data_IF_262844954009
#
_entry.id   IF_262844954009
#
_cell.length_a   1.000
_cell.length_b   1.000
_cell.length_c   1.000
_cell.angle_alpha   90.00
_cell.angle_beta   90.00
_cell.angle_gamma   90.00
#
_symmetry.space_group_name_H-M   'P 1'
#
loop_
_entity.id
_entity.type
_entity.pdbx_description
1 polymer ?
#
# COMPACT_ATOMS: atom_id res chain seq x y z
N UNK A 1 4.79 23.85 27.58
CA UNK A 1 4.01 22.59 27.37
C UNK A 1 2.65 22.58 27.59
N UNK A 2 1.78 22.63 26.46
CA UNK A 2 0.94 22.01 26.16
C UNK A 2 0.31 21.17 25.74
N UNK A 3 0.30 20.23 26.69
CA UNK A 3 0.16 18.54 26.66
C UNK A 3 -1.52 19.11 25.74
N UNK A 4 -1.48 18.57 24.48
CA UNK A 4 -2.92 17.95 22.96
C UNK A 4 -2.94 16.99 24.19
N UNK A 5 -4.30 16.77 24.70
CA UNK A 5 -5.08 16.12 25.26
C UNK A 5 -5.50 15.21 24.03
N UNK A 6 -5.16 14.05 24.06
CA UNK A 6 -5.30 13.25 22.55
C UNK A 6 -6.97 12.72 22.77
N UNK A 7 -7.97 13.11 21.99
CA UNK A 7 -8.90 13.62 21.79
C UNK A 7 -9.29 11.70 21.63
N UNK A 8 -10.03 11.57 22.49
CA UNK A 8 -10.57 10.12 22.29
C UNK A 8 -11.58 9.74 21.28
N UNK A 9 -11.43 8.86 20.29
CA UNK A 9 -12.82 8.40 19.48
C UNK A 9 -14.24 8.30 20.34
N UNK A 10 -14.77 9.54 19.64
CA UNK A 10 -16.24 9.45 20.21
C UNK A 10 -16.45 7.89 19.82
N UNK A 11 -17.34 7.54 21.02
CA UNK A 11 -18.08 5.96 21.04
C UNK A 11 -19.16 5.89 19.70
N UNK A 12 -19.18 6.74 18.70
CA UNK A 12 -20.59 7.05 17.73
C UNK A 12 -19.23 6.52 16.51
N UNK A 13 -18.07 7.53 16.33
CA UNK A 13 -17.31 7.07 15.32
C UNK A 13 -16.65 5.47 15.45
N UNK A 14 -16.10 5.05 16.64
CA UNK A 14 -16.11 4.09 16.85
C UNK A 14 -16.39 2.21 16.57
N UNK A 15 -17.92 2.93 16.58
CA UNK A 15 -18.99 1.95 16.45
C UNK A 15 -19.30 1.92 14.84
N UNK A 16 -19.52 2.90 14.37
CA UNK A 16 -19.25 3.33 12.59
C UNK A 16 -18.18 2.68 12.02
N UNK A 17 -16.60 2.81 12.54
CA UNK A 17 -16.01 2.02 11.69
C UNK A 17 -15.81 1.08 11.95
N UNK A 18 -16.56 0.41 13.41
CA UNK A 18 -16.52 -1.23 13.12
C UNK A 18 -17.67 -1.63 12.38
N UNK A 19 -18.70 -1.09 12.37
CA UNK A 19 -19.60 -1.24 11.26
C UNK A 19 -19.37 -1.83 9.58
N UNK A 20 -18.43 -0.38 9.47
CA UNK A 20 -18.06 -0.10 7.78
C UNK A 20 -16.95 -1.24 8.02
N UNK A 21 -16.41 -1.74 9.04
CA UNK A 21 -15.23 -2.71 8.55
C UNK A 21 -15.88 -4.23 8.47
N UNK A 22 -17.06 -4.96 9.28
CA UNK A 22 -18.18 -5.80 9.14
C UNK A 22 -18.86 -5.57 8.13
N UNK A 23 -19.10 -4.71 7.57
CA UNK A 23 -19.82 -4.57 6.37
C UNK A 23 -19.22 -4.82 5.25
N UNK A 24 -17.81 -4.79 4.96
CA UNK A 24 -16.65 -4.64 4.26
C UNK A 24 -16.46 -5.94 4.25
N UNK A 25 -15.84 -6.28 5.29
CA UNK A 25 -15.59 -7.99 5.55
C UNK A 25 -16.46 -8.95 4.99
N UNK A 26 -18.17 -9.10 5.22
CA UNK A 26 -19.16 -9.43 4.82
C UNK A 26 -19.75 -9.51 3.14
N UNK A 27 -19.05 -8.40 2.71
CA UNK A 27 -19.49 -8.44 1.03
C UNK A 27 -17.85 -9.05 0.51
N UNK A 28 -16.48 -9.40 1.03
CA UNK A 28 -15.42 -9.99 0.76
C UNK A 28 -16.02 -11.62 0.88
N UNK A 29 -16.61 -12.08 2.10
CA UNK A 29 -16.61 -13.21 2.51
C UNK A 29 -17.74 -13.98 1.19
N UNK A 30 -19.38 -12.84 0.92
CA UNK A 30 -19.71 -13.07 0.38
C UNK A 30 -19.60 -13.20 -1.49
N UNK A 31 -18.20 -12.38 -2.11
CA UNK A 31 -17.78 -11.91 -2.95
C UNK A 31 -17.28 -13.86 -3.38
N UNK A 32 -16.49 -14.22 -2.39
CA UNK A 32 -15.67 -15.28 -2.91
C UNK A 32 -16.37 -16.34 -1.94
N UNK A 33 -17.59 -16.34 -1.28
CA UNK A 33 -18.17 -17.55 -1.34
C UNK A 33 -18.87 -18.83 -2.45
N UNK A 34 -18.83 -18.36 -3.98
CA UNK A 34 -19.15 -19.23 -4.71
C UNK A 34 -17.77 -20.21 -5.28
N UNK A 35 -16.54 -19.28 -4.85
CA UNK A 35 -15.65 -19.98 -5.32
C UNK A 35 -14.53 -20.46 -4.33
N UNK A 36 -15.78 -20.43 -3.09
CA UNK A 36 -14.80 -21.35 -2.05
C UNK A 36 -13.95 -22.57 -1.69
N UNK A 37 -14.66 -23.40 -2.32
CA UNK A 37 -14.24 -24.86 -3.00
C UNK A 37 -12.79 -25.15 -4.06
N UNK A 38 -13.04 -24.35 -4.53
CA UNK A 38 -11.93 -24.13 -6.02
C UNK A 38 -10.97 -23.17 -5.07
N UNK A 39 -10.60 -22.43 -4.25
CA UNK A 39 -9.83 -21.86 -3.05
C UNK A 39 -9.07 -23.33 -2.40
N UNK A 40 -10.01 -23.50 -1.74
CA UNK A 40 -9.83 -24.60 -0.84
C UNK A 40 -9.22 -25.81 -1.40
N UNK A 41 -9.66 -26.08 -2.41
CA UNK A 41 -8.31 -27.17 -3.59
C UNK A 41 -7.47 -26.61 -4.07
N UNK A 42 -7.34 -25.47 -4.63
CA UNK A 42 -5.93 -25.02 -4.64
C UNK A 42 -5.04 -24.93 -3.64
N UNK A 43 -5.61 -24.64 -2.46
CA UNK A 43 -4.64 -24.42 -1.19
C UNK A 43 -4.60 -25.51 -0.95
N UNK A 44 -4.90 -26.72 -0.84
CA UNK A 44 -4.75 -28.04 -0.46
C UNK A 44 -3.66 -28.67 -1.42
N UNK A 45 -3.39 -28.05 -2.47
CA UNK A 45 -2.25 -28.84 -3.47
C UNK A 45 -1.14 -27.96 -3.59
N UNK A 46 -0.76 -27.10 -2.53
CA UNK A 46 -0.08 -26.37 -2.18
C UNK A 46 0.93 -26.91 -1.44
N UNK A 47 2.64 -26.78 -1.61
CA UNK A 47 3.63 -28.18 -0.88
C UNK A 47 3.89 -26.63 0.03
N UNK A 48 3.78 -26.99 1.24
CA UNK A 48 4.22 -26.39 3.23
C UNK A 48 5.60 -25.94 2.06
N UNK A 49 6.20 -26.02 1.54
CA UNK A 49 7.49 -24.69 0.79
C UNK A 49 6.77 -23.61 0.09
N UNK A 50 5.82 -23.75 -0.82
CA UNK A 50 5.34 -23.11 -1.48
C UNK A 50 4.33 -22.09 -1.03
N UNK A 51 3.36 -21.88 0.55
CA UNK A 51 2.87 -21.70 1.14
C UNK A 51 4.01 -20.81 2.34
N UNK A 52 5.34 -21.47 2.81
CA UNK A 52 6.18 -20.60 3.79
C UNK A 52 6.85 -19.83 2.36
N UNK A 53 7.31 -20.17 1.25
CA UNK A 53 7.80 -18.52 0.54
C UNK A 53 6.97 -17.61 0.38
N UNK A 54 5.14 -17.60 -0.56
CA UNK A 54 4.28 -17.02 -0.03
C UNK A 54 4.35 -16.05 0.57
N UNK A 55 4.13 -16.50 2.33
CA UNK A 55 4.05 -15.53 3.36
C UNK A 55 5.49 -15.11 3.66
N UNK A 56 6.72 -15.94 3.18
CA UNK A 56 7.60 -14.95 3.65
C UNK A 56 7.99 -13.69 2.72
N UNK A 57 7.49 -13.70 1.25
CA UNK A 57 7.00 -12.74 0.57
C UNK A 57 6.36 -11.64 0.58
N UNK A 58 5.10 -12.46 1.28
CA UNK A 58 4.11 -11.58 1.68
C UNK A 58 4.55 -10.34 3.11
N UNK A 59 5.25 -11.13 4.31
CA UNK A 59 5.73 -10.02 5.26
C UNK A 59 6.84 -9.57 4.86
N UNK A 60 7.98 -9.90 3.64
CA UNK A 60 9.09 -8.77 3.14
C UNK A 60 8.35 -7.69 2.91
N UNK A 61 7.27 -7.35 2.15
CA UNK A 61 6.67 -6.47 1.85
C UNK A 61 6.43 -5.40 2.67
N UNK A 62 6.08 -5.27 3.79
CA UNK A 62 5.74 -4.56 5.05
C UNK A 62 7.21 -3.85 6.04
N UNK A 63 8.16 -5.00 5.59
CA UNK A 63 9.26 -5.05 6.29
C UNK A 63 9.97 -4.14 5.55
N UNK A 64 9.82 -4.25 4.42
CA UNK A 64 11.00 -3.50 3.16
C UNK A 64 10.42 -2.03 2.99
N UNK A 65 8.91 -1.79 3.15
CA UNK A 65 8.04 -0.46 3.14
C UNK A 65 8.57 0.35 4.47
N UNK A 66 8.73 -0.42 5.34
CA UNK A 66 9.04 0.02 6.41
C UNK A 66 10.67 0.41 6.77
N UNK A 67 11.33 0.08 6.14
CA UNK A 67 12.89 0.63 5.76
C UNK A 67 13.08 1.69 5.19
N UNK A 68 11.96 1.48 4.29
CA UNK A 68 12.16 2.54 3.06
C UNK A 68 11.32 3.85 3.77
N UNK A 69 10.37 3.60 4.49
CA UNK A 69 9.96 4.98 5.40
C UNK A 69 10.85 5.47 6.59
N UNK A 70 11.70 4.40 7.29
CA UNK A 70 13.12 5.18 7.74
C UNK A 70 13.97 5.60 7.50
N UNK A 71 14.30 5.36 6.27
CA UNK A 71 15.37 6.17 5.53
C UNK A 71 14.92 7.35 5.22
N UNK A 72 13.49 7.36 4.54
CA UNK A 72 12.93 8.92 4.18
C UNK A 72 12.71 10.37 5.79
N UNK A 73 12.55 9.11 6.35
CA UNK A 73 12.22 9.99 7.52
C UNK A 73 12.74 10.91 8.39
N UNK A 74 14.06 9.66 8.70
CA UNK A 74 15.56 9.93 9.37
C UNK A 74 15.96 11.45 8.96
N UNK A 75 16.08 11.27 7.35
CA UNK A 75 16.22 12.42 6.76
C UNK A 75 15.64 14.29 7.48
N UNK A 76 14.37 13.86 8.07
CA UNK A 76 13.65 15.45 8.84
C UNK A 76 13.68 14.71 10.28
N UNK A 77 13.61 13.81 10.31
CA UNK A 77 13.33 13.44 12.07
C UNK A 77 14.54 12.14 12.59
N UNK A 78 16.33 12.92 12.93
CA UNK A 78 16.97 12.18 13.21
C UNK A 78 17.30 11.02 14.13
N UNK A 79 15.73 11.09 15.14
CA UNK A 79 15.90 10.55 16.43
C UNK A 79 15.04 9.38 16.03
N UNK A 80 14.14 9.18 14.84
CA UNK A 80 13.10 8.20 14.19
C UNK A 80 13.90 7.10 14.19
N UNK A 81 13.15 5.77 15.03
CA UNK A 81 14.07 4.44 14.85
C UNK A 81 13.26 3.64 14.39
N UNK A 82 14.17 2.37 13.47
CA UNK A 82 13.92 1.49 12.88
C UNK A 82 12.87 0.70 12.78
N UNK A 83 12.30 0.90 14.01
CA UNK A 83 11.01 -0.06 14.65
C UNK A 83 10.22 0.64 14.01
N UNK A 84 9.90 2.04 14.33
CA UNK A 84 8.81 3.33 13.95
C UNK A 84 8.68 3.30 12.28
N UNK A 85 9.63 3.49 11.66
CA UNK A 85 9.69 2.44 10.34
C UNK A 85 8.98 1.51 10.11
N UNK A 86 8.92 0.18 10.55
CA UNK A 86 8.65 -0.92 10.45
C UNK A 86 6.97 -0.67 11.03
N UNK A 87 7.02 0.13 11.85
CA UNK A 87 5.33 0.49 12.11
C UNK A 87 4.49 1.07 11.41
N UNK A 88 5.98 1.90 10.62
CA UNK A 88 4.49 2.64 9.36
C UNK A 88 4.47 1.95 8.47
N UNK A 89 5.33 1.28 7.93
CA UNK A 89 5.15 0.15 7.08
C UNK A 89 4.08 -0.98 7.29
N UNK A 90 3.98 -1.26 8.29
CA UNK A 90 2.49 -2.45 8.93
C UNK A 90 1.06 -1.38 8.55
N UNK A 91 1.86 -0.64 9.20
CA UNK A 91 0.02 0.64 9.25
C UNK A 91 -0.08 1.00 8.22
N UNK A 92 0.63 1.20 6.81
CA UNK A 92 0.07 1.76 5.98
C UNK A 92 0.12 0.33 5.11
N UNK A 93 0.49 -1.13 5.04
CA UNK A 93 -0.18 -2.28 4.64
C UNK A 93 -1.37 -2.41 5.37
N UNK A 94 -1.99 -2.21 6.37
CA UNK A 94 -2.87 -2.53 7.02
C UNK A 94 -4.50 -1.31 6.63
N UNK A 95 -3.71 0.14 6.45
CA UNK A 95 -4.28 0.59 6.09
C UNK A 95 -4.78 0.90 4.68
N UNK A 96 -4.32 0.33 3.84
CA UNK A 96 -4.15 -0.49 2.18
C UNK A 96 -5.52 -1.49 1.78
N UNK A 97 -5.54 -2.19 3.07
CA UNK A 97 -6.25 -3.67 2.87
C UNK A 97 -7.65 -2.88 2.97
N UNK A 98 -7.62 -2.31 4.59
CA UNK A 98 -8.93 -2.20 4.89
C UNK A 98 -9.90 -0.99 4.06
N UNK A 99 -9.12 -0.50 3.13
CA UNK A 99 -9.54 0.66 2.35
C UNK A 99 -9.39 0.94 1.14
N UNK A 100 -9.00 -0.67 0.64
CA UNK A 100 -9.02 -0.87 -0.71
C UNK A 100 -7.92 0.19 -1.59
N UNK A 101 -7.58 0.88 -0.92
CA UNK A 101 -5.55 1.27 -1.32
C UNK A 101 -5.95 2.56 -1.38
N UNK A 102 -6.74 3.28 -0.36
CA UNK A 102 -6.67 4.98 -0.32
C UNK A 102 -6.13 5.04 1.00
N UNK A 103 -6.16 4.18 1.91
CA UNK A 103 -5.84 4.56 3.42
C UNK A 103 -4.33 4.52 3.85
N UNK A 104 -3.09 3.63 3.53
CA UNK A 104 -1.89 4.11 3.13
C UNK A 104 -1.66 5.31 3.99
N UNK A 105 -1.50 6.02 3.14
CA UNK A 105 -1.09 7.42 3.32
C UNK A 105 -1.50 8.44 4.59
N UNK A 106 -2.91 8.27 4.88
CA UNK A 106 -3.57 8.32 5.92
C UNK A 106 -3.32 8.10 7.11
N UNK A 107 -2.83 6.58 7.62
CA UNK A 107 -2.71 5.95 8.12
C UNK A 107 -1.28 6.19 8.66
N UNK A 108 -0.27 6.33 7.58
CA UNK A 108 1.24 6.24 8.04
C UNK A 108 1.12 8.25 8.65
N UNK A 109 0.53 8.87 8.31
CA UNK A 109 0.71 10.34 8.16
C UNK A 109 0.46 10.70 10.04
N UNK A 110 -0.74 9.63 9.96
CA UNK A 110 -1.16 10.15 11.42
C UNK A 110 -0.26 8.99 12.51
N UNK A 111 0.64 8.23 11.92
CA UNK A 111 1.71 7.63 13.00
C UNK A 111 2.58 8.61 13.05
N UNK A 112 3.18 9.22 11.73
CA UNK A 112 4.22 10.06 11.86
C UNK A 112 4.27 10.92 12.88
N UNK A 113 2.98 11.94 12.70
CA UNK A 113 2.54 12.87 13.50
C UNK A 113 2.66 12.69 14.70
N UNK A 114 2.55 11.44 14.83
CA UNK A 114 2.23 11.27 16.70
C UNK A 114 4.08 10.57 17.06
N UNK A 115 4.64 10.57 16.11
CA UNK A 115 6.11 10.19 16.21
C UNK A 115 6.99 11.49 16.34
N UNK A 116 6.45 12.53 15.96
CA UNK A 116 7.50 14.48 16.28
C UNK A 116 7.07 14.76 14.97
N UNK A 117 6.64 14.29 13.76
CA UNK A 117 6.81 14.97 12.84
C UNK A 117 5.78 16.05 12.00
N UNK A 118 6.09 17.18 12.07
CA UNK A 118 4.56 17.85 11.46
C UNK A 118 3.87 17.19 10.11
N UNK A 119 2.66 17.68 9.74
CA UNK A 119 1.75 16.94 9.10
C UNK A 119 2.34 17.24 8.06
N UNK A 120 2.46 18.66 7.36
CA UNK A 120 3.53 19.11 6.62
C UNK A 120 4.15 18.50 5.53
N UNK A 121 5.56 18.68 6.15
CA UNK A 121 7.11 17.99 6.05
C UNK A 121 6.43 15.83 6.11
N UNK A 122 5.80 15.22 6.61
CA UNK A 122 5.28 14.32 6.97
C UNK A 122 4.12 14.01 5.43
N UNK A 123 3.59 14.65 4.85
CA UNK A 123 2.35 14.83 3.67
C UNK A 123 3.66 14.76 2.83
N UNK A 124 4.52 15.35 2.64
CA UNK A 124 5.58 15.55 1.34
C UNK A 124 6.32 14.02 1.32
N UNK A 125 7.21 14.13 2.76
CA UNK A 125 7.51 12.41 2.53
C UNK A 125 7.06 11.49 2.08
N UNK A 126 5.88 11.56 2.45
CA UNK A 126 4.70 10.08 2.15
C UNK A 126 4.24 10.52 0.61
N UNK A 127 4.35 11.71 0.39
CA UNK A 127 4.02 11.81 -1.34
C UNK A 127 5.30 11.40 -2.18
N UNK A 128 6.29 11.55 -1.43
CA UNK A 128 7.67 11.29 -2.40
C UNK A 128 8.12 10.04 -2.34
N UNK A 129 7.82 9.49 -1.38
CA UNK A 129 7.69 7.95 -0.95
C UNK A 129 6.53 6.58 -1.98
N UNK A 130 5.60 7.43 -2.07
CA UNK A 130 4.53 6.85 -3.08
C UNK A 130 5.15 7.16 -4.52
N UNK A 131 5.62 8.02 -4.73
CA UNK A 131 5.91 8.80 -6.21
C UNK A 131 7.04 7.66 -6.65
N UNK A 132 8.16 7.80 -5.32
CA UNK A 132 9.15 6.01 -5.64
C UNK A 132 8.54 5.03 -6.04
N UNK A 133 7.63 4.64 -5.06
CA UNK A 133 6.92 2.94 -5.53
C UNK A 133 5.84 2.79 -6.60
N UNK A 134 5.42 3.96 -6.73
CA UNK A 134 4.98 3.66 -8.17
C UNK A 134 5.37 3.72 -9.55
N UNK A 135 6.41 4.37 -9.62
CA UNK A 135 7.86 4.90 -10.39
C UNK A 135 8.57 3.53 -10.56
N UNK A 136 8.83 3.29 -9.45
CA UNK A 136 9.67 1.18 -9.54
C UNK A 136 8.12 0.02 -9.83
N UNK A 137 7.42 0.16 -9.77
CA UNK A 137 6.40 -0.59 -9.95
C UNK A 137 5.83 0.03 -11.20
N UNK A 138 6.23 0.79 -12.14
CA UNK A 138 5.43 0.88 -13.37
C UNK A 138 7.23 0.55 -14.29
N UNK A 139 8.29 0.65 -13.68
CA UNK A 139 9.39 0.19 -14.62
C UNK A 139 9.50 -1.31 -14.60
N UNK A 140 9.56 -2.02 -13.02
CA UNK A 140 9.21 -3.49 -13.06
C UNK A 140 8.44 -3.34 -14.37
N UNK A 141 6.84 -3.14 -13.86
CA UNK A 141 5.98 -3.89 -15.08
C UNK A 141 6.36 -3.80 -16.68
N UNK A 142 7.01 -2.72 -17.41
CA UNK A 142 7.57 -2.60 -18.16
C UNK A 142 8.46 -3.29 -18.89
N UNK A 143 9.43 -3.85 -18.34
CA UNK A 143 10.78 -4.56 -18.12
C UNK A 143 10.01 -6.32 -18.25
N UNK A 144 9.28 -6.69 -17.59
CA UNK A 144 8.35 -7.48 -17.87
C UNK A 144 7.43 -7.40 -19.00
N UNK A 145 7.17 -6.59 -19.34
CA UNK A 145 5.88 -6.70 -20.69
C UNK A 145 7.12 -7.16 -21.65
N UNK A 146 8.40 -6.32 -21.90
CA UNK A 146 9.23 -6.04 -22.61
C UNK A 146 10.14 -7.72 -22.90
N UNK A 147 9.94 -8.20 -21.49
CA UNK A 147 10.65 -9.62 -21.60
C UNK A 147 9.70 -10.62 -21.62
N UNK A 148 8.60 -10.44 -21.63
CA UNK A 148 7.44 -11.71 -22.18
C UNK A 148 6.50 -11.11 -23.13
N UNK A 149 6.87 -10.10 -23.85
CA UNK A 149 5.71 -9.90 -24.95
C UNK A 149 5.17 -10.81 -25.69
N UNK A 150 6.25 -11.71 -26.23
CA UNK A 150 5.72 -12.96 -27.13
C UNK A 150 4.72 -13.50 -26.67
N UNK A 151 4.67 -13.96 -25.15
CA UNK A 151 3.63 -15.03 -24.05
C UNK A 151 2.67 -13.89 -24.09
N UNK A 152 2.46 -12.57 -23.79
CA UNK A 152 1.43 -11.95 -23.79
C UNK A 152 0.71 -11.50 -24.81
N UNK A 153 1.22 -11.61 -25.99
CA UNK A 153 0.65 -11.39 -27.41
C UNK A 153 0.03 -12.96 -28.19
N UNK A 154 0.22 -13.75 -27.54
CA UNK A 154 -0.57 -15.09 -27.72
C UNK A 154 -1.45 -15.46 -26.83
N UNK A 155 -1.58 -14.98 -25.60
CA UNK A 155 -2.60 -15.43 -24.50
C UNK A 155 -3.62 -14.32 -23.92
N UNK A 156 -3.41 -13.33 -24.45
CA UNK A 156 -3.84 -11.68 -23.52
C UNK A 156 -4.04 -10.97 -25.04
N UNK A 157 -5.37 -10.95 -25.99
CA UNK A 157 -5.58 -10.50 -27.11
C UNK A 157 -6.98 -9.17 -26.20
N UNK A 158 -7.20 -9.25 -25.46
CA UNK A 158 -7.92 -8.82 -24.83
C UNK A 158 -7.26 -7.43 -23.83
N UNK A 159 -6.52 -7.94 -23.56
CA UNK A 159 -5.72 -6.99 -22.26
C UNK A 159 -4.71 -6.25 -23.07
N UNK A 160 -3.87 -6.74 -24.09
CA UNK A 160 -3.05 -5.95 -24.97
C UNK A 160 -3.83 -4.47 -24.89
N UNK A 161 -5.39 -4.21 -25.63
CA UNK A 161 -5.69 -2.81 -26.25
C UNK A 161 -6.01 -2.03 -25.15
N UNK A 162 -5.66 -2.42 -23.50
CA UNK A 162 -6.26 -1.51 -22.53
C UNK A 162 -4.38 -1.13 -22.00
N UNK A 163 -3.79 -1.61 -21.98
CA UNK A 163 -2.86 -1.61 -21.79
C UNK A 163 -2.05 0.33 -21.61
N UNK A 164 -2.02 0.48 -22.93
CA UNK A 164 -1.49 1.25 -23.41
C UNK A 164 -2.03 2.42 -22.24
N UNK A 165 -3.32 2.64 -22.20
CA UNK A 165 -4.49 3.46 -21.56
C UNK A 165 -3.97 3.20 -19.81
N UNK A 166 -3.59 2.41 -20.00
CA UNK A 166 -3.10 1.81 -17.88
C UNK A 166 -1.65 2.53 -17.76
N UNK A 167 -0.65 2.27 -18.64
CA UNK A 167 0.51 2.96 -18.62
C UNK A 167 0.54 4.97 -18.48
N UNK A 168 -0.63 5.57 -19.70
CA UNK A 168 -1.20 7.22 -19.98
C UNK A 168 -1.21 7.61 -18.38
N UNK A 169 -2.54 6.79 -17.81
CA UNK A 169 -3.00 7.17 -16.54
C UNK A 169 -1.79 7.41 -15.46
N UNK A 170 -1.08 6.12 -14.96
CA UNK A 170 -0.33 5.99 -14.24
C UNK A 170 0.97 7.34 -14.40
N UNK A 171 1.07 7.12 -15.56
CA UNK A 171 2.42 8.29 -15.99
C UNK A 171 1.82 9.83 -15.94
N UNK A 172 0.78 10.04 -16.13
CA UNK A 172 -0.43 11.37 -15.71
C UNK A 172 -0.46 11.06 -14.31
N UNK A 173 -0.86 10.32 -13.61
CA UNK A 173 -0.69 10.59 -11.98
C UNK A 173 1.09 11.02 -11.66
N UNK A 174 2.13 10.30 -12.10
CA UNK A 174 3.39 10.14 -11.58
C UNK A 174 3.50 11.81 -11.69
N UNK A 175 3.34 12.08 -13.42
CA UNK A 175 3.81 13.63 -13.71
C UNK A 175 2.96 15.11 -12.56
N UNK A 176 1.66 14.58 -13.00
CA UNK A 176 0.72 15.50 -11.25
C UNK A 176 1.53 15.29 -10.01
N UNK A 177 1.67 14.55 -9.39
CA UNK A 177 2.27 14.73 -7.83
C UNK A 177 4.04 14.68 -8.12
N UNK A 178 4.66 14.81 -8.82
CA UNK A 178 6.14 15.02 -8.94
C UNK A 178 6.10 17.11 -9.36
N UNK A 179 5.03 17.20 -10.25
CA UNK A 179 4.80 18.92 -10.07
C UNK A 179 4.23 19.29 -9.24
N UNK A 180 3.49 18.91 -8.42
CA UNK A 180 3.04 19.36 -6.73
C UNK A 180 4.32 19.36 -5.90
N UNK A 181 4.96 18.11 -6.07
CA UNK A 181 6.38 18.69 -4.95
C UNK A 181 7.48 19.72 -5.22
N UNK A 182 7.33 20.07 -6.71
CA UNK A 182 8.32 20.52 -7.05
C UNK A 182 7.95 22.19 -7.30
N UNK A 183 6.34 22.36 -7.36
CA UNK A 183 5.70 23.48 -7.23
C UNK A 183 5.90 24.37 -6.00
N UNK A 184 5.98 25.46 -5.74
CA UNK A 184 6.69 26.75 -4.94
C UNK A 184 5.21 26.89 -4.27
#
# INVERSE_FOLDING_TARGET
>A
MSQAAAQQPSRKKTVISLLVLLALTCIIVFTFKDHWAEITTALAQLSVWQVLAVLAVGISYPLLEGCVAWVIVRSRLPQFKLWQGLDVGWCGTFGNVVTLGAGAVPVQLYYLHRAGLPLGPGAGLMTLEYVFHKSTVLLYATVMLLLQRRWLAANTTGVMRYLPMAYAVVAVIIVALVLLCVSP
#
